data_IF_824957409789
#
_entry.id   IF_824957409789
#
_cell.length_a   1.000
_cell.length_b   1.000
_cell.length_c   1.000
_cell.angle_alpha   90.00
_cell.angle_beta   90.00
_cell.angle_gamma   90.00
#
_symmetry.space_group_name_H-M   'P 1'
#
loop_
_entity.id
_entity.type
_entity.pdbx_description
1 polymer ?
#
# COMPACT_ATOMS: atom_id res chain seq x y z
N UNK A 1 -24.53 -2.08 -24.66
CA UNK A 1 -23.90 -2.17 -24.33
C UNK A 1 -24.61 -2.93 -22.42
N UNK A 2 -24.49 -4.06 -22.27
CA UNK A 2 -25.00 -4.53 -20.88
C UNK A 2 -23.99 -4.66 -19.90
N UNK A 3 -24.01 -4.10 -19.30
CA UNK A 3 -22.60 -4.45 -17.89
C UNK A 3 -23.44 -5.58 -17.03
N UNK A 4 -22.80 -6.89 -16.93
CA UNK A 4 -23.61 -7.70 -16.05
C UNK A 4 -22.75 -7.06 -14.54
N UNK A 5 -23.40 -6.79 -14.03
CA UNK A 5 -22.57 -6.04 -12.35
C UNK A 5 -23.29 -6.98 -11.51
N UNK A 6 -23.56 -8.35 -11.76
CA UNK A 6 -23.84 -9.30 -10.56
C UNK A 6 -23.01 -9.61 -9.37
N UNK A 7 -23.49 -9.39 -8.18
CA UNK A 7 -22.87 -9.26 -7.01
C UNK A 7 -21.52 -8.21 -6.96
N UNK A 8 -21.59 -6.86 -7.86
CA UNK A 8 -20.70 -5.56 -8.15
C UNK A 8 -21.28 -4.91 -7.22
N UNK A 9 -20.83 -3.99 -5.99
CA UNK A 9 -21.26 -2.60 -5.57
C UNK A 9 -21.17 -1.58 -6.74
N UNK A 10 -22.63 -1.00 -6.22
CA UNK A 10 -23.14 0.30 -7.36
C UNK A 10 -23.78 1.50 -5.89
N UNK A 11 -22.27 2.65 -6.24
CA UNK A 11 -22.94 3.67 -5.56
C UNK A 11 -24.00 4.78 -6.37
N UNK A 12 -25.07 4.85 -6.22
CA UNK A 12 -26.17 5.79 -6.82
C UNK A 12 -26.11 7.10 -5.74
N UNK A 13 -25.88 8.43 -6.37
CA UNK A 13 -25.21 9.71 -5.83
C UNK A 13 -26.32 10.84 -5.94
N UNK A 14 -27.12 10.75 -4.99
CA UNK A 14 -28.62 11.43 -5.46
C UNK A 14 -30.19 10.93 -5.09
N UNK A 15 -30.87 11.32 -4.88
CA UNK A 15 -32.52 10.87 -4.16
C UNK A 15 -33.48 11.37 -5.22
N UNK A 16 -33.14 11.67 -6.39
CA UNK A 16 -33.96 12.54 -7.68
C UNK A 16 -34.63 11.24 -7.98
N UNK A 17 -35.57 11.97 -8.96
CA UNK A 17 -36.13 11.33 -10.05
C UNK A 17 -35.35 10.26 -11.03
N UNK A 18 -33.85 11.17 -11.31
CA UNK A 18 -32.95 10.53 -11.79
C UNK A 18 -32.48 9.02 -11.80
N UNK A 19 -32.06 8.85 -10.24
CA UNK A 19 -32.11 8.17 -9.72
C UNK A 19 -33.27 7.06 -9.71
N UNK A 20 -34.24 7.19 -9.75
CA UNK A 20 -35.51 6.44 -9.46
C UNK A 20 -35.52 5.73 -11.14
N UNK A 21 -35.09 5.93 -12.20
CA UNK A 21 -34.90 5.63 -13.19
C UNK A 21 -33.72 4.56 -13.80
N UNK A 22 -32.46 4.79 -12.86
CA UNK A 22 -31.41 4.08 -13.11
C UNK A 22 -31.65 3.01 -11.55
N UNK A 23 -31.98 2.75 -10.41
CA UNK A 23 -32.31 1.48 -9.93
C UNK A 23 -32.74 0.48 -10.42
N UNK A 24 -34.18 0.63 -10.69
CA UNK A 24 -34.52 -0.78 -11.76
C UNK A 24 -33.38 -1.80 -12.59
N UNK A 25 -32.49 -0.69 -13.65
CA UNK A 25 -31.71 -1.26 -14.19
C UNK A 25 -30.47 -2.11 -13.42
N UNK A 26 -30.51 -1.42 -12.65
CA UNK A 26 -29.19 -1.79 -11.89
C UNK A 26 -29.13 -3.07 -10.93
N UNK A 27 -30.70 -3.14 -10.37
CA UNK A 27 -31.11 -4.16 -9.80
C UNK A 27 -30.98 -5.21 -10.84
N UNK A 28 -32.01 -5.35 -12.11
CA UNK A 28 -32.02 -6.25 -13.11
C UNK A 28 -30.50 -7.07 -13.71
N UNK A 29 -29.72 -6.18 -13.32
CA UNK A 29 -28.17 -6.54 -13.86
C UNK A 29 -27.55 -7.68 -12.26
N UNK A 30 -28.26 -7.36 -11.35
CA UNK A 30 -27.81 -8.00 -10.03
C UNK A 30 -26.73 -7.43 -9.22
N UNK A 31 -26.61 -6.15 -9.34
CA UNK A 31 -25.84 -5.28 -8.55
C UNK A 31 -26.78 -5.22 -6.98
N UNK A 32 -25.52 -5.02 -5.98
CA UNK A 32 -25.46 -4.57 -4.92
C UNK A 32 -26.15 -2.83 -4.90
N UNK A 33 -26.64 -2.43 -4.82
CA UNK A 33 -27.02 -0.99 -4.81
C UNK A 33 -26.78 -0.38 -3.57
N UNK A 34 -26.11 0.77 -3.44
CA UNK A 34 -26.17 1.90 -2.20
C UNK A 34 -26.59 3.29 -2.88
N UNK A 35 -27.68 4.23 -2.02
CA UNK A 35 -27.86 5.11 -2.52
C UNK A 35 -27.67 5.81 -1.36
N UNK A 36 -26.78 7.14 -1.67
CA UNK A 36 -26.53 8.31 -0.83
C UNK A 36 -27.15 9.17 -1.20
N UNK A 37 -28.55 10.12 0.14
CA UNK A 37 -28.59 11.17 -0.02
C UNK A 37 -28.99 12.18 1.09
N UNK A 38 -28.53 13.19 1.40
CA UNK A 38 -28.56 14.11 2.50
C UNK A 38 -29.70 14.98 2.46
N UNK A 39 -30.62 14.90 1.74
CA UNK A 39 -31.61 15.32 1.65
C UNK A 39 -33.02 14.39 1.41
N UNK A 40 -34.10 14.97 0.44
CA UNK A 40 -35.31 14.47 0.35
C UNK A 40 -34.99 13.13 -1.06
N UNK A 41 -35.60 11.98 -0.59
CA UNK A 41 -35.40 10.90 -1.66
C UNK A 41 -37.09 10.53 -2.21
N UNK A 42 -36.87 10.10 -2.93
CA UNK A 42 -38.52 9.45 -3.79
C UNK A 42 -38.94 8.84 -3.32
N UNK A 43 -40.39 8.54 -3.01
CA UNK A 43 -41.26 7.11 -2.04
C UNK A 43 -40.93 6.08 -2.96
N UNK A 44 -40.29 5.95 -4.20
CA UNK A 44 -39.77 4.90 -4.97
C UNK A 44 -38.63 3.97 -4.37
N UNK A 45 -37.91 5.33 -4.35
CA UNK A 45 -36.70 4.99 -3.52
C UNK A 45 -36.68 4.51 -2.40
N UNK A 46 -37.58 5.25 -1.24
CA UNK A 46 -38.03 4.92 0.08
C UNK A 46 -38.59 3.07 0.13
N UNK A 47 -39.77 2.88 -1.16
CA UNK A 47 -39.83 1.64 -0.81
C UNK A 47 -39.18 0.57 -0.88
N UNK A 48 -37.87 1.09 -2.08
CA UNK A 48 -36.69 -0.27 -2.24
C UNK A 48 -36.14 -0.07 -1.58
N UNK A 49 -35.76 0.57 -0.27
CA UNK A 49 -34.78 0.89 0.96
C UNK A 49 -35.73 -0.07 1.99
N UNK A 50 -36.83 0.42 2.19
CA UNK A 50 -37.75 -0.64 3.05
C UNK A 50 -38.10 -2.06 2.97
N UNK A 51 -38.16 -2.75 1.27
CA UNK A 51 -38.04 -3.63 0.92
C UNK A 51 -36.54 -4.55 0.93
N UNK A 52 -35.22 -4.00 1.16
CA UNK A 52 -34.47 -4.12 1.19
C UNK A 52 -33.56 -4.88 0.30
N UNK A 53 -34.49 -4.15 -0.56
CA UNK A 53 -33.46 -4.50 -2.13
C UNK A 53 -33.04 -3.12 -2.92
N UNK A 54 -32.33 -2.21 -1.73
CA UNK A 54 -31.15 -1.27 -2.00
C UNK A 54 -30.64 -1.18 -0.60
N UNK A 55 -29.77 -0.76 -0.23
CA UNK A 55 -29.22 0.01 0.85
C UNK A 55 -29.46 1.88 0.87
N UNK A 56 -29.75 2.24 1.55
CA UNK A 56 -30.44 3.77 1.83
C UNK A 56 -29.56 4.53 2.63
N UNK A 57 -28.30 5.54 2.60
CA UNK A 57 -27.83 5.69 3.31
C UNK A 57 -28.28 7.61 3.15
N UNK A 58 -28.43 8.12 4.37
CA UNK A 58 -29.42 9.45 4.59
C UNK A 58 -28.11 10.33 5.32
N UNK A 59 -27.10 10.58 4.53
CA UNK A 59 -26.20 11.19 4.31
C UNK A 59 -25.22 11.50 3.06
N UNK A 60 -25.20 13.40 2.83
CA UNK A 60 -24.65 13.15 1.44
C UNK A 60 -23.57 12.46 0.91
N UNK A 61 -22.97 12.48 0.07
CA UNK A 61 -21.96 11.69 -0.90
C UNK A 61 -20.57 11.88 -0.15
N UNK A 62 -19.87 10.95 0.58
CA UNK A 62 -18.46 11.35 1.19
C UNK A 62 -17.58 10.26 -0.04
N UNK A 63 -16.40 10.64 -0.30
CA UNK A 63 -14.66 9.78 -0.90
C UNK A 63 -15.34 8.07 -0.23
N UNK A 64 -15.79 8.44 1.23
CA UNK A 64 -14.81 6.72 1.94
C UNK A 64 -16.48 5.99 1.38
N UNK A 65 -17.45 6.10 0.69
CA UNK A 65 -18.48 5.75 0.65
C UNK A 65 -18.21 4.79 -1.39
N UNK A 66 -17.84 5.32 -1.64
CA UNK A 66 -16.16 5.22 -2.99
C UNK A 66 -15.97 3.66 -2.71
N UNK A 67 -15.49 3.47 -1.50
CA UNK A 67 -14.80 2.38 -1.55
C UNK A 67 -15.35 0.72 -1.96
N UNK A 68 -14.69 -0.01 -2.57
CA UNK A 68 -14.59 -1.14 -3.13
C UNK A 68 -15.95 -1.27 -3.86
N UNK A 69 -17.09 -0.33 -4.24
CA UNK A 69 -17.58 -0.06 -5.53
C UNK A 69 -17.29 -0.10 -6.79
N UNK A 70 -17.57 -0.85 -7.63
CA UNK A 70 -17.46 -1.01 -9.31
C UNK A 70 -17.78 0.12 -9.94
N UNK A 71 -18.74 0.93 -9.82
CA UNK A 71 -19.65 1.80 -10.67
C UNK A 71 -20.09 2.88 -9.42
N UNK A 72 -20.33 4.29 -9.63
CA UNK A 72 -20.10 4.97 -9.40
C UNK A 72 -21.75 5.96 -10.47
N UNK A 73 -22.92 6.09 -10.16
CA UNK A 73 -23.98 6.69 -11.03
C UNK A 73 -24.25 7.91 -10.55
N UNK A 74 -24.03 9.28 -11.03
CA UNK A 74 -23.96 10.55 -10.51
C UNK A 74 -25.47 11.16 -10.91
N UNK A 75 -26.71 11.27 -9.70
CA UNK A 75 -27.83 11.66 -10.91
C UNK A 75 -28.29 13.05 -9.68
N UNK A 76 -27.05 13.64 -9.29
CA UNK A 76 -27.04 14.80 -8.53
C UNK A 76 -25.59 15.80 -9.32
N UNK A 77 -26.49 17.07 -10.27
CA UNK A 77 -25.62 17.57 -10.88
C UNK A 77 -24.87 18.90 -10.09
N UNK A 78 -24.94 19.00 -9.09
CA UNK A 78 -23.82 19.64 -8.31
C UNK A 78 -22.81 19.02 -7.52
N UNK A 79 -22.95 17.82 -7.51
CA UNK A 79 -21.90 16.40 -7.16
C UNK A 79 -21.04 16.05 -8.57
N UNK A 80 -21.78 16.09 -9.35
CA UNK A 80 -21.40 15.53 -10.90
C UNK A 80 -19.68 15.65 -10.92
N UNK A 81 -18.95 16.99 -10.72
CA UNK A 81 -17.49 16.69 -10.59
C UNK A 81 -16.92 16.23 -9.79
N UNK A 82 -17.30 16.63 -8.60
CA UNK A 82 -16.87 15.58 -7.40
C UNK A 82 -16.48 13.98 -7.38
N UNK A 83 -17.92 13.72 -7.78
CA UNK A 83 -17.98 11.94 -8.46
C UNK A 83 -16.85 11.75 -9.29
N UNK A 84 -17.31 11.86 -9.99
CA UNK A 84 -16.25 12.39 -11.29
C UNK A 84 -14.37 11.75 -11.06
N UNK A 85 -14.12 13.47 -10.10
CA UNK A 85 -13.08 13.34 -9.65
C UNK A 85 -12.48 12.05 -8.84
N UNK A 86 -13.27 11.76 -7.66
CA UNK A 86 -13.27 10.29 -7.41
C UNK A 86 -13.10 8.76 -7.95
N UNK A 87 -13.95 9.28 -8.91
CA UNK A 87 -14.06 7.88 -9.74
C UNK A 87 -12.75 7.62 -10.52
N UNK A 88 -12.18 8.96 -11.09
CA UNK A 88 -10.99 8.96 -11.80
C UNK A 88 -9.71 8.30 -10.37
N UNK A 89 -9.87 8.99 -9.18
CA UNK A 89 -8.77 8.40 -8.30
C UNK A 89 -8.73 7.04 -8.00
N UNK A 90 -10.10 6.99 -8.26
CA UNK A 90 -9.60 5.69 -7.57
C UNK A 90 -10.12 4.07 -9.04
N UNK A 91 -10.23 4.59 -10.23
CA UNK A 91 -10.54 3.49 -11.05
C UNK A 91 -11.56 3.00 -11.29
N UNK A 92 -13.15 3.66 -10.42
CA UNK A 92 -14.33 3.69 -10.53
C UNK A 92 -14.81 4.04 -11.50
N UNK A 93 -15.64 3.44 -12.17
CA UNK A 93 -16.56 3.81 -13.62
C UNK A 93 -17.27 4.98 -13.07
N UNK A 94 -17.77 5.87 -13.67
CA UNK A 94 -18.89 7.20 -13.51
C UNK A 94 -19.79 7.13 -14.28
N UNK A 95 -21.12 7.08 -14.20
CA UNK A 95 -22.13 7.31 -14.90
C UNK A 95 -22.86 8.67 -14.89
N UNK A 96 -23.14 9.62 -15.66
CA UNK A 96 -24.01 10.50 -15.72
C UNK A 96 -25.44 10.51 -15.73
N UNK A 97 -25.82 10.30 -14.84
CA UNK A 97 -27.56 10.85 -15.00
C UNK A 97 -28.41 11.90 -14.64
N UNK A 98 -27.12 12.98 -14.79
CA UNK A 98 -27.90 14.59 -14.14
C UNK A 98 -28.89 14.78 -15.46
N UNK A 99 -28.70 14.06 -16.33
CA UNK A 99 -29.22 14.98 -17.65
C UNK A 99 -29.11 16.50 -17.92
N UNK A 100 -27.85 16.84 -17.44
CA UNK A 100 -27.11 17.81 -18.23
C UNK A 100 -26.98 17.32 -19.27
N UNK A 101 -27.26 18.36 -20.51
CA UNK A 101 -26.88 18.36 -21.89
C UNK A 101 -25.63 18.69 -22.37
N UNK A 102 -24.71 19.22 -20.99
CA UNK A 102 -23.35 19.21 -21.52
C UNK A 102 -22.49 17.92 -21.83
N UNK A 103 -22.70 17.52 -23.09
CA UNK A 103 -21.46 17.02 -23.53
C UNK A 103 -20.24 16.72 -22.62
N UNK A 104 -20.64 16.65 -21.72
CA UNK A 104 -18.94 15.74 -21.69
C UNK A 104 -19.27 14.62 -22.29
N UNK A 105 -18.57 14.68 -23.24
CA UNK A 105 -18.00 13.98 -24.22
C UNK A 105 -17.68 12.95 -23.27
N UNK A 106 -18.06 11.98 -23.67
CA UNK A 106 -16.83 10.56 -22.80
C UNK A 106 -15.35 11.00 -23.22
N UNK A 107 -14.68 11.80 -22.13
CA UNK A 107 -13.64 12.35 -22.35
C UNK A 107 -12.52 10.32 -23.11
N UNK A 108 -12.93 10.35 -24.38
CA UNK A 108 -12.33 9.09 -24.47
C UNK A 108 -11.52 9.07 -24.54
N UNK A 109 -10.80 7.89 -24.07
CA UNK A 109 -10.00 7.66 -23.23
C UNK A 109 -8.67 7.47 -24.31
N UNK A 110 -8.75 8.18 -25.62
CA UNK A 110 -8.02 8.57 -26.48
C UNK A 110 -7.14 9.87 -26.81
N UNK A 111 -7.83 10.69 -25.69
CA UNK A 111 -7.03 12.26 -25.55
C UNK A 111 -5.87 11.94 -24.65
N UNK A 112 -4.57 11.58 -25.10
CA UNK A 112 -3.53 11.84 -24.76
C UNK A 112 -3.54 12.96 -23.28
N UNK A 113 -3.69 13.27 -22.23
CA UNK A 113 -4.09 14.04 -21.41
C UNK A 113 -2.00 14.33 -21.56
N UNK A 114 -1.70 15.55 -21.44
CA UNK A 114 -0.36 15.52 -21.57
C UNK A 114 -0.08 15.56 -20.25
N UNK A 115 1.55 14.21 -19.93
CA UNK A 115 1.94 14.22 -18.63
C UNK A 115 2.08 15.57 -17.67
N UNK A 116 1.52 15.37 -16.79
CA UNK A 116 2.49 16.65 -16.40
C UNK A 116 3.89 16.58 -15.72
N UNK A 117 4.80 15.34 -15.90
CA UNK A 117 5.63 14.90 -15.58
C UNK A 117 6.36 15.38 -17.29
N UNK A 118 5.83 16.43 -18.18
CA UNK A 118 6.88 16.62 -19.43
C UNK A 118 7.50 15.49 -20.07
N UNK A 119 8.60 15.88 -19.95
CA UNK A 119 9.83 14.65 -20.35
C UNK A 119 9.93 13.35 -20.16
N UNK A 120 9.23 13.36 -19.16
CA UNK A 120 9.01 11.87 -17.92
C UNK A 120 7.80 10.96 -18.45
N UNK A 121 7.12 11.73 -19.16
CA UNK A 121 5.84 10.67 -19.90
C UNK A 121 6.16 9.88 -20.68
N UNK A 122 5.24 8.54 -20.01
CA UNK A 122 6.13 6.64 -20.63
C UNK A 122 6.72 6.37 -19.91
N UNK A 123 7.47 6.95 -18.69
CA UNK A 123 8.44 6.56 -18.21
C UNK A 123 7.74 5.45 -16.57
N UNK A 124 8.46 4.77 -16.02
CA UNK A 124 8.23 4.74 -14.68
C UNK A 124 9.50 4.99 -13.38
N UNK A 125 9.15 5.15 -12.51
CA UNK A 125 9.35 5.45 -11.32
C UNK A 125 9.80 4.48 -10.24
N UNK A 126 10.79 3.53 -9.44
CA UNK A 126 10.70 2.99 -8.90
C UNK A 126 10.88 3.67 -7.10
N UNK A 127 10.29 3.89 -6.39
CA UNK A 127 10.56 4.36 -5.60
C UNK A 127 10.21 4.33 -4.22
N UNK A 128 11.46 4.27 -3.33
CA UNK A 128 11.45 3.80 -2.03
C UNK A 128 10.52 5.30 -1.21
N UNK A 129 9.68 4.51 -0.16
CA UNK A 129 8.78 5.64 0.08
C UNK A 129 9.31 5.52 2.01
N UNK A 130 10.38 4.75 2.37
CA UNK A 130 11.33 4.99 3.19
C UNK A 130 9.88 3.79 4.48
N UNK A 131 9.63 3.88 5.70
CA UNK A 131 9.89 2.50 6.85
C UNK A 131 8.10 3.00 7.19
N UNK A 132 7.88 4.00 6.41
CA UNK A 132 6.45 4.67 7.07
C UNK A 132 6.20 5.82 7.00
N UNK A 133 6.80 6.70 8.12
CA UNK A 133 6.84 8.31 8.49
C UNK A 133 6.91 8.92 6.74
N UNK A 134 6.23 9.52 6.57
CA UNK A 134 6.07 10.68 5.26
C UNK A 134 7.50 11.75 5.29
N UNK A 135 7.93 12.10 6.11
CA UNK A 135 9.46 12.73 6.64
C UNK A 135 10.55 11.82 6.11
N UNK A 136 10.57 10.88 6.20
CA UNK A 136 11.38 9.54 5.55
C UNK A 136 11.71 9.15 3.74
N UNK A 137 10.74 9.75 3.28
CA UNK A 137 11.04 9.84 1.70
C UNK A 137 12.16 10.55 1.16
N UNK A 138 12.79 9.62 0.53
CA UNK A 138 13.79 11.42 -0.06
C UNK A 138 13.48 12.40 -0.92
N UNK A 139 13.90 13.12 -1.05
CA UNK A 139 13.63 14.11 -1.37
C UNK A 139 13.42 14.33 -2.80
N UNK A 140 14.22 13.53 -3.77
CA UNK A 140 13.73 12.89 -5.22
C UNK A 140 12.59 12.41 -5.24
N UNK A 141 12.46 10.88 -4.65
CA UNK A 141 11.35 10.13 -3.97
C UNK A 141 10.08 11.21 -4.38
N UNK A 142 10.03 12.18 -3.11
CA UNK A 142 8.73 12.74 -2.70
C UNK A 142 8.25 14.10 -4.32
N UNK A 143 9.58 14.72 -4.80
CA UNK A 143 9.67 15.58 -6.33
C UNK A 143 9.20 14.68 -7.26
N UNK A 144 9.06 13.30 -7.58
CA UNK A 144 8.28 12.31 -8.80
C UNK A 144 7.03 12.27 -8.18
N UNK A 145 6.73 11.82 -6.96
CA UNK A 145 5.53 11.50 -6.78
C UNK A 145 4.65 12.16 -7.12
N UNK A 146 4.94 13.36 -6.70
CA UNK A 146 4.07 14.84 -7.03
C UNK A 146 3.85 15.48 -8.40
N UNK A 147 4.82 14.77 -9.53
CA UNK A 147 4.84 14.59 -10.88
C UNK A 147 4.19 13.58 -11.57
N UNK A 148 3.69 12.44 -10.51
CA UNK A 148 3.11 11.23 -11.12
C UNK A 148 1.32 11.12 -12.19
N UNK A 149 1.25 10.82 -13.03
CA UNK A 149 -0.09 10.32 -13.13
C UNK A 149 -0.77 9.73 -12.99
N UNK A 150 0.01 8.49 -12.45
CA UNK A 150 -0.54 7.49 -12.01
C UNK A 150 0.45 7.04 -10.68
N UNK A 151 -0.12 6.81 -9.44
CA UNK A 151 0.78 6.04 -8.28
C UNK A 151 0.06 4.65 -7.79
N UNK A 152 1.37 3.58 -8.30
CA UNK A 152 0.85 2.13 -8.01
C UNK A 152 1.55 2.02 -6.51
N UNK A 153 1.14 2.09 -5.33
CA UNK A 153 1.13 1.93 -4.05
C UNK A 153 1.33 0.64 -3.05
N UNK A 154 1.98 0.59 -2.53
CA UNK A 154 2.17 -0.85 -1.43
C UNK A 154 1.68 -0.82 0.08
N UNK A 155 0.73 -1.12 0.51
CA UNK A 155 0.66 -1.07 1.93
C UNK A 155 1.61 -0.83 2.91
N UNK A 156 2.87 -0.94 2.74
CA UNK A 156 4.38 -1.07 3.96
C UNK A 156 4.46 0.50 3.32
N UNK A 157 4.30 1.60 2.22
CA UNK A 157 4.90 2.86 1.81
C UNK A 157 3.83 3.79 3.08
N UNK A 158 4.54 5.05 2.50
CA UNK A 158 4.02 6.29 3.62
C UNK A 158 2.90 6.93 2.68
N UNK A 159 1.52 6.32 3.19
CA UNK A 159 0.31 6.26 2.49
C UNK A 159 -0.41 7.61 2.49
N UNK A 160 0.30 8.21 3.78
CA UNK A 160 -0.11 9.60 4.03
C UNK A 160 0.00 10.44 3.15
N UNK A 161 1.39 10.31 2.24
CA UNK A 161 1.66 11.37 0.97
C UNK A 161 0.74 10.89 0.34
N UNK A 162 -0.11 10.28 -0.19
CA UNK A 162 -1.01 9.95 -1.33
C UNK A 162 -2.32 11.21 -1.03
N UNK A 163 -2.51 11.44 0.38
CA UNK A 163 -3.28 12.60 0.15
C UNK A 163 -2.91 13.70 -0.13
N UNK A 164 -1.53 14.21 -0.24
CA UNK A 164 -0.93 15.51 -1.02
C UNK A 164 -0.77 15.82 -2.49
N UNK A 165 -1.22 14.77 -2.77
CA UNK A 165 -0.98 14.30 -4.05
C UNK A 165 -2.54 14.92 -4.90
N UNK A 166 -2.20 15.58 -5.97
CA UNK A 166 -3.32 16.05 -6.84
C UNK A 166 -4.27 15.33 -7.26
N UNK A 167 -5.43 15.78 -7.05
CA UNK A 167 -7.18 15.37 -7.29
C UNK A 167 -6.76 14.39 -8.53
N UNK A 168 -6.48 14.46 -9.44
CA UNK A 168 -6.36 13.95 -10.76
C UNK A 168 -5.23 12.55 -11.03
N UNK A 169 -4.39 12.50 -10.02
CA UNK A 169 -3.71 11.74 -9.72
C UNK A 169 -4.17 10.07 -9.86
N UNK A 170 -4.29 9.15 -10.69
CA UNK A 170 -4.86 7.79 -10.30
C UNK A 170 -3.80 7.14 -9.48
N UNK A 171 -4.33 6.65 -8.14
CA UNK A 171 -3.95 5.88 -7.48
C UNK A 171 -4.44 4.32 -7.27
N UNK A 172 -3.68 3.26 -7.16
CA UNK A 172 -4.04 2.05 -7.48
C UNK A 172 -2.95 1.31 -6.26
N UNK A 173 -4.08 0.73 -5.52
CA UNK A 173 -3.45 0.04 -4.67
C UNK A 173 -2.88 -1.69 -4.57
N UNK A 174 -1.86 -1.73 -4.73
CA UNK A 174 -1.16 -2.83 -5.53
C UNK A 174 -1.44 -3.74 -4.11
N UNK A 175 -1.71 -3.99 -2.73
CA UNK A 175 -2.13 -4.66 -1.81
C UNK A 175 -3.11 -5.44 -2.21
N UNK A 176 -4.06 -4.94 -2.98
CA UNK A 176 -5.95 -5.04 -2.66
C UNK A 176 -6.33 -5.00 -4.35
N UNK A 177 -6.49 -6.32 -4.83
CA UNK A 177 -7.55 -6.66 -5.84
C UNK A 177 -8.69 -6.32 -5.38
N UNK A 178 -9.35 -6.76 -6.17
CA UNK A 178 -11.19 -6.40 -5.66
C UNK A 178 -12.08 -7.61 -4.83
N UNK A 179 -11.53 -8.57 -4.24
CA UNK A 179 -11.40 -9.56 -4.04
C UNK A 179 -10.39 -10.32 -2.86
N UNK A 180 -10.09 -8.97 -1.57
CA UNK A 180 -9.08 -9.10 -0.74
C UNK A 180 -8.09 -10.19 -0.82
N UNK A 181 -7.61 -10.35 -1.86
CA UNK A 181 -6.13 -10.96 -2.58
C UNK A 181 -4.74 -9.83 -2.66
N UNK A 182 -3.46 -10.31 -2.45
CA UNK A 182 -2.78 -9.38 -2.44
C UNK A 182 -2.27 -9.63 -4.06
N UNK A 183 -2.34 -8.32 -5.23
CA UNK A 183 -1.77 -8.41 -6.49
C UNK A 183 -0.84 -9.29 -6.38
N UNK A 184 -0.99 -10.36 -7.66
CA UNK A 184 0.35 -11.35 -8.37
C UNK A 184 1.35 -10.38 -8.58
N UNK A 185 2.78 -10.39 -7.91
CA UNK A 185 3.43 -9.68 -9.02
C UNK A 185 3.72 -9.67 -10.55
N UNK A 186 3.02 -10.63 -11.56
CA UNK A 186 2.99 -10.46 -12.75
C UNK A 186 2.19 -9.46 -12.92
N UNK A 187 0.94 -9.31 -12.39
CA UNK A 187 -0.01 -8.65 -12.43
C UNK A 187 0.00 -7.17 -12.36
N UNK A 188 1.31 -6.81 -11.37
CA UNK A 188 2.04 -5.36 -11.00
C UNK A 188 2.54 -5.17 -12.00
N UNK A 189 3.69 -6.50 -12.45
CA UNK A 189 4.54 -5.86 -13.88
C UNK A 189 3.76 -5.12 -14.96
N UNK A 190 2.56 -5.88 -15.53
CA UNK A 190 1.57 -5.93 -16.42
C UNK A 190 1.07 -4.68 -16.27
N UNK A 191 0.47 -4.07 -14.86
CA UNK A 191 -0.33 -2.99 -15.02
C UNK A 191 1.07 -1.71 -15.10
N UNK A 192 1.99 -1.67 -14.48
CA UNK A 192 2.91 -0.82 -14.94
C UNK A 192 3.33 -1.14 -16.25
N UNK A 193 4.00 -1.19 -16.89
CA UNK A 193 3.82 -1.16 -18.37
C UNK A 193 2.92 -0.92 -19.31
N UNK A 194 1.48 -1.17 -18.95
CA UNK A 194 0.42 -1.13 -19.85
C UNK A 194 0.06 0.52 -19.48
N UNK A 195 0.13 1.57 -17.95
CA UNK A 195 0.16 2.47 -17.97
C UNK A 195 1.43 3.87 -18.40
N UNK A 196 2.67 2.83 -18.48
CA UNK A 196 3.24 3.74 -18.93
C UNK A 196 3.50 3.74 -20.77
N UNK A 197 3.09 2.53 -21.57
CA UNK A 197 2.90 2.37 -22.57
C UNK A 197 1.46 3.69 -23.60
N UNK A 198 0.64 3.73 -22.14
CA UNK A 198 -0.59 4.73 -22.63
C UNK A 198 0.08 6.25 -22.74
N UNK A 199 1.40 6.31 -22.03
CA UNK A 199 2.02 7.83 -21.81
C UNK A 199 1.78 8.67 -20.80
N UNK A 200 1.35 7.72 -19.31
CA UNK A 200 1.60 8.35 -18.41
C UNK A 200 2.58 8.18 -17.79
N UNK A 201 3.32 8.90 -16.72
CA UNK A 201 4.15 8.93 -15.61
C UNK A 201 3.56 8.32 -14.67
N UNK A 202 4.34 7.30 -14.50
CA UNK A 202 4.07 5.63 -13.01
C UNK A 202 4.85 6.03 -12.23
N UNK A 203 4.45 5.98 -10.87
CA UNK A 203 5.27 6.15 -9.93
C UNK A 203 5.13 4.62 -9.15
N UNK A 204 5.74 3.68 -8.87
CA UNK A 204 5.44 2.92 -8.23
C UNK A 204 6.32 2.86 -6.69
N UNK A 205 5.39 3.07 -5.86
CA UNK A 205 5.48 3.34 -4.46
C UNK A 205 5.90 2.39 -3.78
N UNK A 206 6.82 1.78 -3.41
CA UNK A 206 7.39 0.58 -2.37
C UNK A 206 7.35 1.21 -0.74
N UNK A 207 7.04 -0.05 0.07
CA UNK A 207 7.60 0.62 1.47
C UNK A 207 9.55 0.09 2.06
N UNK A 208 9.80 0.91 2.26
CA UNK A 208 11.48 0.73 2.40
C UNK A 208 12.31 1.29 1.30
N UNK A 209 12.93 0.26 0.81
CA UNK A 209 14.00 0.72 -0.16
C UNK A 209 14.08 -0.04 -1.90
N UNK A 210 12.99 0.06 -2.92
CA UNK A 210 12.99 -0.63 -3.71
C UNK A 210 13.59 -1.88 -3.60
N UNK A 211 14.97 -2.05 -3.64
CA UNK A 211 16.20 -3.28 -3.69
C UNK A 211 15.96 -4.31 -2.55
N UNK A 212 16.09 -3.48 -1.50
CA UNK A 212 16.01 -4.59 -0.01
C UNK A 212 14.70 -5.24 0.24
N UNK A 213 14.81 -6.64 -0.21
CA UNK A 213 13.78 -7.18 -0.09
C UNK A 213 12.13 -6.87 -1.01
N UNK A 214 12.37 -6.00 -1.49
CA UNK A 214 10.86 -5.00 -2.29
C UNK A 214 10.63 -5.88 -3.59
N UNK A 215 11.85 -6.63 -4.18
CA UNK A 215 11.38 -7.39 -5.75
C UNK A 215 11.66 -6.13 -6.59
N UNK A 216 12.13 -5.04 -6.84
CA UNK A 216 12.04 -3.96 -7.40
C UNK A 216 12.83 -4.50 -8.51
N UNK A 217 13.92 -5.23 -8.46
CA UNK A 217 15.07 -5.82 -9.79
C UNK A 217 14.08 -6.51 -10.84
N UNK A 218 12.85 -7.26 -10.06
CA UNK A 218 12.19 -8.11 -10.83
C UNK A 218 10.96 -7.07 -11.70
N UNK A 219 10.49 -5.85 -11.09
CA UNK A 219 10.04 -4.79 -11.96
C UNK A 219 10.75 -4.29 -12.89
N UNK A 220 12.27 -3.94 -12.54
CA UNK A 220 12.88 -3.03 -13.20
C UNK A 220 13.07 -4.05 -14.71
N UNK A 221 13.51 -5.38 -14.40
CA UNK A 221 13.77 -6.28 -15.41
C UNK A 221 12.45 -6.34 -16.30
N UNK A 222 11.35 -6.20 -16.09
CA UNK A 222 10.02 -6.54 -16.92
C UNK A 222 9.40 -5.21 -17.56
N UNK A 223 9.86 -4.03 -16.98
CA UNK A 223 10.36 -2.80 -17.77
C UNK A 223 10.84 -2.64 -18.75
N UNK A 224 12.64 -2.91 -18.59
CA UNK A 224 13.47 -3.15 -19.86
C UNK A 224 12.85 -3.91 -20.71
N UNK A 225 12.33 -5.11 -20.81
CA UNK A 225 11.95 -5.81 -21.71
C UNK A 225 11.14 -5.71 -21.83
N UNK A 226 10.16 -4.54 -21.59
CA UNK A 226 8.75 -4.09 -22.52
C UNK A 226 9.38 -2.77 -22.78
N UNK A 227 10.66 -2.71 -22.86
CA UNK A 227 10.93 -1.27 -23.42
C UNK A 227 10.75 0.26 -22.89
N UNK A 228 10.04 -0.34 -21.27
CA UNK A 228 9.52 1.53 -21.22
C UNK A 228 10.81 1.76 -20.25
N UNK A 229 10.91 2.85 -20.44
CA UNK A 229 11.94 3.84 -19.74
C UNK A 229 11.91 3.48 -18.27
N UNK A 230 12.65 3.53 -17.09
CA UNK A 230 12.62 3.16 -15.83
C UNK A 230 13.65 3.53 -14.91
N UNK A 231 13.49 4.67 -13.92
CA UNK A 231 14.43 4.79 -13.03
C UNK A 231 14.24 4.26 -11.52
N UNK A 232 15.35 4.28 -10.83
CA UNK A 232 15.21 3.70 -9.38
C UNK A 232 15.16 5.03 -8.49
N UNK A 233 14.61 5.23 -7.60
CA UNK A 233 15.01 6.12 -6.18
C UNK A 233 15.12 5.58 -4.93
N UNK A 234 16.32 5.18 -4.51
CA UNK A 234 16.41 4.69 -3.18
C UNK A 234 15.42 5.05 -2.23
N UNK A 235 15.04 4.36 -1.25
CA UNK A 235 14.69 4.62 0.02
C UNK A 235 15.42 4.54 1.20
N UNK A 236 14.75 4.58 2.84
CA UNK A 236 15.51 4.45 3.98
C UNK A 236 14.57 2.77 4.35
N UNK A 237 15.72 1.75 4.43
CA UNK A 237 15.15 0.69 4.68
C UNK A 237 14.49 0.83 6.49
N UNK A 238 13.72 -0.25 6.36
CA UNK A 238 13.75 -0.15 7.89
C UNK A 238 13.98 -0.48 8.67
N UNK A 239 14.91 -1.42 8.09
CA UNK A 239 16.49 -2.69 8.69
C UNK A 239 17.33 -1.74 9.08
N UNK A 240 17.19 -0.24 8.44
CA UNK A 240 18.23 0.90 8.98
C UNK A 240 16.98 1.98 10.18
N UNK A 241 16.17 2.54 9.80
CA UNK A 241 15.58 3.39 10.40
C UNK A 241 14.49 3.30 11.37
N UNK A 242 14.42 2.05 11.78
CA UNK A 242 13.31 1.59 12.80
C UNK A 242 14.20 1.62 13.68
N UNK A 243 14.79 0.51 14.06
CA UNK A 243 16.11 0.76 15.37
C UNK A 243 16.29 2.31 15.80
N UNK A 244 16.74 3.12 15.14
CA UNK A 244 17.01 4.26 15.86
C UNK A 244 15.78 5.14 15.93
N UNK A 245 14.93 4.30 16.03
CA UNK A 245 13.59 5.11 16.25
C UNK A 245 13.41 5.02 17.77
N UNK A 246 14.27 3.90 18.70
CA UNK A 246 14.18 3.24 19.68
C UNK A 246 15.53 3.47 20.28
N UNK A 247 16.24 4.51 19.76
CA UNK A 247 17.77 4.80 20.52
C UNK A 247 18.79 3.77 20.18
N UNK A 248 18.49 2.72 19.22
CA UNK A 248 19.92 1.70 18.77
C UNK A 248 19.81 1.83 17.79
N UNK A 249 21.50 2.43 17.76
CA UNK A 249 22.71 2.31 17.09
C UNK A 249 22.50 1.00 15.78
N UNK A 250 22.72 0.51 14.69
CA UNK A 250 22.93 -0.64 13.99
C UNK A 250 24.14 -0.80 13.84
N UNK A 251 25.07 0.26 14.48
CA UNK A 251 26.37 0.08 14.60
C UNK A 251 27.43 1.22 15.20
N UNK A 252 27.86 0.46 16.39
CA UNK A 252 28.39 1.98 17.33
C UNK A 252 30.29 1.36 17.35
N UNK A 253 31.06 2.27 17.33
CA UNK A 253 32.30 1.95 17.24
C UNK A 253 32.71 1.84 18.93
N UNK A 254 33.67 0.64 18.93
CA UNK A 254 33.72 -0.68 20.03
C UNK A 254 33.00 -1.35 20.10
N UNK A 255 32.03 -1.35 19.67
CA UNK A 255 31.06 -2.44 19.67
C UNK A 255 30.17 -3.50 18.54
N UNK A 256 30.78 -3.16 17.84
CA UNK A 256 30.02 -3.53 16.52
C UNK A 256 31.05 -2.91 15.11
N UNK A 257 31.57 -4.05 13.75
CA UNK A 257 32.20 -3.40 13.13
C UNK A 257 31.41 -3.81 11.93
N UNK A 258 29.99 -4.41 11.89
CA UNK A 258 29.37 -5.23 10.80
C UNK A 258 27.90 -5.16 11.47
N UNK A 259 26.85 -5.20 10.05
CA UNK A 259 25.62 -4.84 10.18
C UNK A 259 24.96 -5.99 9.15
N UNK A 260 24.03 -6.83 9.60
CA UNK A 260 23.41 -7.38 8.40
C UNK A 260 22.17 -7.53 8.27
N UNK A 261 21.81 -7.42 7.52
CA UNK A 261 19.57 -7.60 7.23
C UNK A 261 19.31 -8.57 6.38
N UNK A 262 18.74 -9.51 7.31
CA UNK A 262 17.97 -10.63 6.58
C UNK A 262 16.93 -11.01 6.65
N UNK A 263 16.36 -11.79 5.71
CA UNK A 263 15.24 -11.78 5.36
C UNK A 263 14.51 -12.97 6.39
N UNK A 264 13.65 -13.10 7.32
CA UNK A 264 12.91 -13.81 8.27
C UNK A 264 11.83 -14.93 7.22
N UNK A 265 11.53 -14.27 6.30
CA UNK A 265 10.25 -14.56 5.54
C UNK A 265 9.84 -16.12 5.10
N UNK A 266 11.17 -16.98 4.88
CA UNK A 266 10.98 -18.23 4.85
C UNK A 266 11.98 -18.76 6.35
N UNK A 267 11.47 -19.83 6.90
CA UNK A 267 11.98 -19.98 8.68
C UNK A 267 13.38 -21.35 7.90
N UNK A 268 14.38 -20.96 8.93
CA UNK A 268 15.21 -21.74 9.12
C UNK A 268 15.39 -23.30 9.20
N UNK A 269 16.21 -23.81 8.32
CA UNK A 269 16.12 -25.51 8.36
C UNK A 269 15.24 -25.72 7.06
N UNK A 270 14.11 -25.19 6.48
CA UNK A 270 13.02 -24.80 5.49
C UNK A 270 14.11 -25.49 4.16
N UNK A 271 13.89 -26.20 3.06
CA UNK A 271 14.66 -26.26 2.03
C UNK A 271 15.00 -25.37 0.53
N UNK A 272 14.01 -24.13 0.99
CA UNK A 272 14.25 -23.36 0.04
C UNK A 272 14.42 -21.76 0.64
N UNK A 273 15.11 -22.10 1.92
CA UNK A 273 15.50 -20.99 3.04
C UNK A 273 17.17 -20.66 2.20
N UNK A 274 17.77 -19.38 1.74
CA UNK A 274 18.89 -19.48 0.87
C UNK A 274 19.74 -18.78 1.83
N UNK A 275 18.75 -18.69 3.81
CA UNK A 275 19.84 -17.88 4.46
C UNK A 275 20.87 -19.05 5.29
N UNK A 276 22.20 -18.45 5.23
CA UNK A 276 23.27 -19.66 6.13
C UNK A 276 23.33 -19.24 7.68
N UNK A 277 21.97 -19.50 8.09
CA UNK A 277 21.29 -19.58 9.72
C UNK A 277 22.64 -19.97 11.07
N UNK A 278 23.54 -20.81 10.13
CA UNK A 278 24.49 -21.22 11.07
C UNK A 278 26.09 -20.51 10.72
N UNK A 279 26.04 -19.69 9.69
CA UNK A 279 27.27 -18.59 9.40
C UNK A 279 26.57 -17.47 10.55
N UNK A 280 25.19 -16.83 10.13
CA UNK A 280 24.49 -15.68 11.10
C UNK A 280 24.99 -16.38 12.47
N UNK A 281 24.86 -17.18 13.30
CA UNK A 281 24.89 -17.82 14.45
C UNK A 281 26.28 -17.46 15.25
N UNK A 282 27.22 -17.72 14.18
CA UNK A 282 28.63 -17.29 14.88
C UNK A 282 29.45 -15.75 14.44
N UNK A 283 28.42 -14.98 13.67
CA UNK A 283 29.24 -13.47 13.88
C UNK A 283 28.29 -12.98 14.97
N UNK A 284 29.40 -11.91 15.23
CA UNK A 284 29.01 -11.01 16.20
C UNK A 284 28.28 -9.22 16.22
N UNK A 285 28.36 -9.13 14.87
CA UNK A 285 28.21 -8.17 14.67
C UNK A 285 26.16 -8.05 14.83
N UNK A 286 25.71 -6.77 14.45
CA UNK A 286 24.03 -6.20 14.54
C UNK A 286 23.46 -7.19 13.32
N UNK A 287 22.35 -7.81 13.71
CA UNK A 287 21.62 -8.51 12.72
C UNK A 287 20.05 -7.76 12.79
N UNK A 288 19.58 -7.22 11.52
CA UNK A 288 18.12 -6.71 11.56
C UNK A 288 17.26 -7.67 10.56
N UNK A 289 16.77 -8.36 11.38
CA UNK A 289 15.48 -9.49 10.38
C UNK A 289 14.40 -8.46 10.23
N UNK A 290 13.72 -8.49 8.73
CA UNK A 290 12.56 -8.16 8.60
C UNK A 290 11.69 -9.22 7.84
N UNK A 291 10.71 -9.40 7.84
CA UNK A 291 9.62 -9.94 7.62
C UNK A 291 9.97 -11.16 8.66
N UNK A 292 10.11 -11.12 9.39
CA UNK A 292 10.50 -12.41 10.47
C UNK A 292 9.46 -12.97 11.51
N UNK A 293 8.38 -12.02 11.89
CA UNK A 293 7.46 -12.14 12.84
C UNK A 293 7.23 -13.51 13.14
N UNK A 294 6.25 -13.91 12.11
CA UNK A 294 6.07 -15.28 12.04
C UNK A 294 6.83 -16.46 12.72
N UNK A 295 8.30 -16.15 12.47
CA UNK A 295 9.18 -17.13 11.99
C UNK A 295 10.11 -16.80 13.44
N UNK A 296 10.35 -15.71 14.52
CA UNK A 296 10.96 -15.15 14.86
C UNK A 296 11.78 -16.22 16.31
N UNK A 297 10.78 -17.16 16.86
CA UNK A 297 11.23 -17.99 17.92
C UNK A 297 11.56 -19.17 17.01
N UNK A 298 11.73 -19.74 15.80
CA UNK A 298 12.42 -21.00 14.92
C UNK A 298 13.72 -19.88 15.12
N UNK A 299 13.83 -18.45 14.88
CA UNK A 299 15.37 -17.74 14.15
C UNK A 299 16.33 -17.56 15.64
N UNK A 300 15.26 -17.33 16.71
CA UNK A 300 15.98 -17.27 17.64
C UNK A 300 16.54 -18.69 17.81
N UNK A 301 16.00 -19.85 18.17
CA UNK A 301 16.45 -21.16 17.97
C UNK A 301 17.53 -21.44 17.56
N UNK A 302 17.43 -21.28 15.75
CA UNK A 302 18.90 -21.65 14.58
C UNK A 302 19.46 -20.82 15.42
N UNK A 303 19.88 -19.95 15.41
CA UNK A 303 21.04 -18.74 15.85
C UNK A 303 21.59 -19.30 17.45
N UNK A 304 20.98 -19.69 18.31
CA UNK A 304 21.64 -20.31 19.55
C UNK A 304 22.22 -21.28 19.16
N UNK A 305 21.55 -22.28 18.59
CA UNK A 305 22.14 -23.70 18.28
C UNK A 305 23.47 -23.66 17.20
N UNK A 306 23.50 -22.17 16.38
CA UNK A 306 24.31 -22.47 15.78
C UNK A 306 26.12 -21.53 16.75
N UNK A 307 25.13 -21.50 17.87
CA UNK A 307 26.43 -20.52 18.36
C UNK A 307 26.36 -19.13 19.50
N UNK A 308 25.40 -18.56 19.22
CA UNK A 308 25.30 -17.15 19.60
C UNK A 308 24.33 -17.51 20.82
N UNK A 309 25.44 -16.34 21.79
CA UNK A 309 24.62 -16.62 23.18
C UNK A 309 23.42 -16.65 23.08
N UNK A 310 22.36 -17.23 24.51
CA UNK A 310 21.38 -16.88 24.52
C UNK A 310 20.83 -15.10 25.19
N UNK A 311 22.04 -15.30 26.04
CA UNK A 311 21.94 -13.19 26.91
C UNK A 311 22.11 -12.31 25.41
N UNK A 312 22.52 -12.55 23.98
CA UNK A 312 22.84 -11.47 23.06
C UNK A 312 21.63 -10.69 23.41
N UNK A 313 21.65 -9.28 23.65
CA UNK A 313 20.69 -8.57 23.20
C UNK A 313 19.85 -9.04 22.39
N UNK A 314 18.53 -8.12 22.39
CA UNK A 314 17.54 -8.17 21.15
C UNK A 314 16.33 -7.88 21.42
N UNK A 315 15.73 -6.89 20.51
CA UNK A 315 14.83 -5.65 20.34
C UNK A 315 13.53 -5.95 18.94
N UNK A 316 13.08 -5.85 19.51
CA UNK A 316 11.66 -6.22 18.36
C UNK A 316 10.54 -4.39 18.56
N UNK A 317 11.08 -4.41 17.24
CA UNK A 317 9.89 -2.67 17.03
C UNK A 317 8.87 -3.37 16.09
N UNK A 318 7.44 -2.79 16.06
CA UNK A 318 6.39 -3.19 15.62
C UNK A 318 5.63 -1.89 14.66
N UNK A 319 5.62 -1.88 13.94
CA UNK A 319 5.08 -0.70 13.48
C UNK A 319 5.69 0.56 13.37
N UNK A 320 7.06 0.59 13.46
CA UNK A 320 8.37 1.52 13.67
C UNK A 320 7.94 2.44 12.67
N UNK A 321 8.73 3.79 13.26
CA UNK A 321 8.61 4.92 12.32
C UNK A 321 6.41 5.62 12.61
N UNK A 322 5.51 5.03 12.74
CA UNK A 322 4.23 5.24 13.03
C UNK A 322 3.73 5.51 14.25
N UNK A 323 2.36 6.43 14.17
CA UNK A 323 2.51 6.68 15.46
C UNK A 323 1.82 5.64 16.61
N UNK A 324 1.68 4.33 15.96
CA UNK A 324 1.10 3.16 16.62
C UNK A 324 2.28 2.28 16.89
N UNK A 325 3.42 2.77 17.06
CA UNK A 325 5.02 2.15 17.31
C UNK A 325 4.98 1.54 18.46
N UNK A 326 4.97 0.36 18.81
CA UNK A 326 5.64 -0.54 19.82
C UNK A 326 6.71 -0.82 19.88
N UNK A 327 7.77 -1.04 21.31
CA UNK A 327 9.05 -1.62 21.22
C UNK A 327 8.89 -2.68 22.28
N UNK A 328 9.95 -3.49 22.12
CA UNK A 328 10.21 -4.85 23.32
C UNK A 328 11.86 -4.76 23.62
N UNK A 329 11.92 -4.88 24.23
CA UNK A 329 13.48 -5.24 24.38
C UNK A 329 14.01 -6.68 25.64
N UNK A 330 15.05 -7.34 24.69
CA UNK A 330 15.03 -8.78 26.12
C UNK A 330 16.35 -9.50 25.19
N UNK A 331 16.54 -10.46 25.95
CA UNK A 331 17.39 -11.39 25.20
C UNK A 331 17.23 -12.27 24.22
N UNK A 332 17.87 -12.90 23.06
CA UNK A 332 18.07 -13.36 22.54
C UNK A 332 16.80 -14.82 22.69
N UNK A 333 17.37 -15.48 23.88
CA UNK A 333 17.10 -16.91 24.28
C UNK A 333 15.63 -16.38 25.11
N UNK A 334 15.18 -15.14 25.40
CA UNK A 334 13.89 -14.81 25.56
C UNK A 334 12.92 -14.40 24.47
N UNK A 335 13.73 -14.25 23.00
CA UNK A 335 12.93 -13.29 22.09
C UNK A 335 11.55 -14.04 21.60
N UNK A 336 11.76 -15.11 21.70
CA UNK A 336 10.32 -16.10 21.04
C UNK A 336 9.62 -16.29 21.73
N UNK A 337 9.49 -16.46 23.44
CA UNK A 337 8.59 -16.16 24.77
C UNK A 337 8.00 -14.76 24.27
N UNK A 338 8.91 -13.75 24.56
CA UNK A 338 8.29 -12.51 24.61
C UNK A 338 7.21 -11.76 23.55
N UNK A 339 7.72 -12.59 22.03
CA UNK A 339 7.57 -11.71 20.64
C UNK A 339 5.48 -12.90 20.72
N UNK A 340 5.32 -13.78 21.42
CA UNK A 340 4.41 -14.24 22.00
C UNK A 340 3.28 -13.81 22.60
N UNK A 341 3.85 -13.46 23.88
CA UNK A 341 3.38 -12.92 24.75
C UNK A 341 2.63 -11.18 24.82
N UNK A 342 3.65 -10.80 24.00
CA UNK A 342 3.43 -9.68 23.70
C UNK A 342 2.47 -8.91 22.53
N UNK A 343 1.81 -10.60 21.40
CA UNK A 343 1.60 -10.71 20.20
C UNK A 343 1.85 -9.66 19.60
N UNK A 344 3.22 -9.54 19.15
CA UNK A 344 3.84 -8.85 17.95
C UNK A 344 3.15 -9.41 16.66
N UNK A 345 2.68 -8.63 15.75
CA UNK A 345 2.79 -8.50 14.47
C UNK A 345 3.26 -7.67 13.73
N UNK A 346 3.08 -8.23 12.37
CA UNK A 346 3.57 -7.45 11.47
C UNK A 346 3.13 -6.15 10.67
N UNK A 347 3.77 -5.06 10.47
CA UNK A 347 4.83 -5.47 10.40
C UNK A 347 6.04 -4.84 11.21
N UNK A 348 7.17 -5.65 11.33
CA UNK A 348 8.00 -5.67 12.47
C UNK A 348 9.61 -5.71 12.11
N UNK A 349 10.45 -5.24 12.59
CA UNK A 349 11.89 -5.43 12.57
C UNK A 349 12.30 -6.22 13.82
N UNK A 350 13.16 -7.51 13.66
CA UNK A 350 14.09 -7.75 14.46
C UNK A 350 15.63 -7.63 14.73
N UNK A 351 15.74 -7.08 15.90
CA UNK A 351 16.99 -6.26 16.10
C UNK A 351 18.48 -7.36 17.18
N UNK A 352 19.04 -7.93 16.49
CA UNK A 352 20.05 -9.15 17.59
C UNK A 352 21.41 -8.40 17.41
N UNK A 353 21.60 -7.79 18.63
CA UNK A 353 23.40 -7.79 18.83
C UNK A 353 23.43 -6.44 20.22
N UNK A 354 24.87 -6.59 20.40
CA UNK A 354 24.70 -5.59 21.60
C UNK A 354 24.29 -4.46 21.86
N UNK A 355 24.56 -3.72 20.56
CA UNK A 355 23.95 -2.68 20.18
C UNK A 355 22.28 -2.44 20.99
N UNK A 356 21.30 -3.77 20.82
CA UNK A 356 19.87 -4.13 21.46
C UNK A 356 19.62 -3.83 22.84
N UNK A 357 20.85 -3.45 23.66
CA UNK A 357 21.65 -4.36 25.42
C UNK A 357 21.74 -2.75 25.81
N UNK A 358 22.12 -1.15 24.89
CA UNK A 358 22.84 0.16 24.62
C UNK A 358 21.22 0.65 25.57
N UNK A 359 21.64 1.79 26.57
CA UNK A 359 20.36 2.63 27.09
C UNK A 359 20.82 3.91 26.58
N UNK A 360 20.31 5.14 26.61
CA UNK A 360 20.20 6.00 25.88
C UNK A 360 21.27 7.26 26.76
N UNK A 361 21.81 6.41 27.82
CA UNK A 361 22.32 7.15 28.68
C UNK A 361 23.99 6.40 29.21
N UNK A 362 24.04 5.10 28.66
CA UNK A 362 25.77 4.55 28.10
C UNK A 362 26.56 5.46 27.89
N UNK A 363 27.36 6.41 28.04
CA UNK A 363 28.65 6.60 27.73
C UNK A 363 29.92 5.89 27.73
#
# INVERSE_FOLDING_TARGET
MSLLLKDYGVLVIGGSTAAERVIPRLLDSGADVTVCEGGEVTTAIEAWAADGRITLTRTGFTEAMSWGKALMVCCDESLLREVTLEGHRRGILVDDETGSSSPLTPVALTGRRASRAGNLAGQVALVGGGPGDPGLITVEGRRLLRLADVVVADHLGPLSLLGDLEPDVEIIDAGKLPYGRAMAQDRINELLVHRAREGYFVVRLKGGDPYIFGRGFEELQELQKAGVPVRVVPGITSALAVPGTIGIPVTMRGVNHEFTVVSGHVPPGHKTSLVNWDALGRMHGTMAIIMGVKNGPKIAEALMKAGRSPKTPAAVIQDGTLPNQRSLRCTLGELGEKMVEEAIKPPAVIVIGEVAGLDEGDE
#
